data_IF_015631310453
#
_entry.id   IF_015631310453
#
_cell.length_a   1.000
_cell.length_b   1.000
_cell.length_c   1.000
_cell.angle_alpha   90.00
_cell.angle_beta   90.00
_cell.angle_gamma   90.00
#
_symmetry.space_group_name_H-M   'P 1'
#
loop_
_entity.id
_entity.type
_entity.pdbx_description
1 polymer ?
2 non-polymer ?
3 non-polymer ?
4 non-polymer ?
5 non-polymer ?
6 water ?
#
# COMPACT_ATOMS: atom_id res chain seq x y z
N UNK A 4 10.62 -17.84 -1.76
CA UNK A 4 9.17 -17.71 -2.05
C UNK A 4 8.64 -19.05 -2.58
N UNK A 5 7.61 -19.60 -1.94
CA UNK A 5 7.00 -20.90 -2.33
C UNK A 5 5.92 -20.65 -3.39
N UNK A 6 5.91 -21.46 -4.43
CA UNK A 6 5.00 -21.33 -5.57
C UNK A 6 4.00 -22.49 -5.51
N UNK A 7 2.93 -22.39 -6.28
CA UNK A 7 1.82 -23.36 -6.19
C UNK A 7 2.33 -24.74 -6.63
N UNK A 8 1.89 -25.81 -5.97
CA UNK A 8 2.08 -27.20 -6.47
C UNK A 8 0.91 -27.54 -7.38
N UNK A 9 1.14 -28.31 -8.44
CA UNK A 9 0.10 -28.83 -9.35
C UNK A 9 -0.58 -27.75 -10.19
N UNK A 10 0.10 -26.66 -10.55
CA UNK A 10 -0.55 -25.57 -11.34
C UNK A 10 -0.84 -26.13 -12.74
N UNK A 11 -2.06 -25.96 -13.24
CA UNK A 11 -2.36 -26.27 -14.66
C UNK A 11 -2.69 -24.97 -15.42
N UNK A 12 -1.72 -24.41 -16.17
CA UNK A 12 -1.90 -23.07 -16.81
C UNK A 12 -2.96 -23.13 -17.88
N UNK A 13 -3.32 -24.31 -18.36
CA UNK A 13 -4.39 -24.38 -19.39
C UNK A 13 -5.69 -23.89 -18.75
N UNK A 14 -5.79 -23.84 -17.41
CA UNK A 14 -7.09 -23.47 -16.76
C UNK A 14 -7.08 -21.99 -16.34
N UNK A 15 -6.04 -21.23 -16.67
CA UNK A 15 -5.96 -19.82 -16.19
C UNK A 15 -6.20 -18.94 -17.40
N UNK A 16 -6.39 -19.53 -18.58
CA UNK A 16 -6.58 -18.71 -19.81
C UNK A 16 -7.79 -17.74 -19.59
N UNK A 17 -7.66 -16.53 -20.15
CA UNK A 17 -8.79 -15.60 -20.26
C UNK A 17 -8.47 -14.22 -19.72
N UNK A 18 -9.47 -13.40 -19.55
CA UNK A 18 -9.31 -11.99 -19.15
C UNK A 18 -9.34 -11.93 -17.62
N UNK A 19 -8.47 -11.10 -17.07
CA UNK A 19 -8.30 -10.93 -15.61
C UNK A 19 -8.28 -9.45 -15.27
N UNK A 20 -8.37 -9.15 -13.99
CA UNK A 20 -8.35 -7.78 -13.45
C UNK A 20 -7.41 -7.76 -12.25
N UNK A 21 -6.49 -6.79 -12.27
CA UNK A 21 -5.53 -6.56 -11.16
C UNK A 21 -6.30 -5.87 -10.03
N UNK A 22 -6.65 -6.62 -9.01
CA UNK A 22 -7.49 -6.09 -7.92
C UNK A 22 -6.61 -5.42 -6.83
N UNK A 23 -5.49 -6.01 -6.51
CA UNK A 23 -4.56 -5.47 -5.51
C UNK A 23 -3.13 -5.84 -5.90
N UNK A 24 -2.19 -5.05 -5.41
CA UNK A 24 -0.75 -5.13 -5.74
C UNK A 24 0.02 -4.82 -4.47
N UNK A 25 1.19 -5.42 -4.31
CA UNK A 25 2.09 -5.12 -3.19
C UNK A 25 3.50 -5.21 -3.73
N UNK A 26 4.42 -4.50 -3.10
CA UNK A 26 5.84 -4.58 -3.49
C UNK A 26 6.75 -4.41 -2.28
N UNK A 27 7.96 -4.89 -2.46
CA UNK A 27 9.06 -4.88 -1.47
C UNK A 27 9.54 -3.46 -1.27
N UNK A 28 9.34 -2.57 -2.25
CA UNK A 28 9.92 -1.21 -2.24
C UNK A 28 8.83 -0.23 -2.66
N UNK A 29 8.62 0.84 -1.90
CA UNK A 29 7.54 1.84 -2.16
C UNK A 29 7.63 2.34 -3.62
N UNK A 30 8.82 2.65 -4.10
CA UNK A 30 9.00 3.33 -5.41
C UNK A 30 8.66 2.38 -6.57
N UNK A 31 8.54 1.06 -6.32
CA UNK A 31 8.05 0.11 -7.37
C UNK A 31 6.58 0.35 -7.71
N UNK A 32 5.78 0.90 -6.78
CA UNK A 32 4.29 0.96 -6.97
C UNK A 32 3.69 2.34 -6.82
N UNK A 33 4.39 3.30 -6.19
CA UNK A 33 3.60 4.41 -5.62
C UNK A 33 3.13 5.32 -6.76
N UNK A 34 3.99 5.66 -7.70
CA UNK A 34 3.62 6.63 -8.78
C UNK A 34 2.75 5.93 -9.82
N UNK A 35 1.94 6.70 -10.53
CA UNK A 35 1.06 6.20 -11.60
C UNK A 35 1.92 5.43 -12.61
N UNK A 36 3.13 5.93 -12.86
CA UNK A 36 4.07 5.37 -13.87
C UNK A 36 5.12 4.52 -13.20
N UNK A 37 4.93 4.09 -11.96
CA UNK A 37 5.98 3.31 -11.26
C UNK A 37 6.32 2.05 -12.06
N UNK A 38 7.56 1.54 -11.97
CA UNK A 38 7.99 0.38 -12.74
C UNK A 38 7.11 -0.87 -12.63
N UNK A 39 6.57 -1.18 -11.44
CA UNK A 39 5.77 -2.41 -11.22
C UNK A 39 4.29 -2.07 -11.21
N UNK A 40 3.94 -0.83 -11.56
CA UNK A 40 2.53 -0.45 -11.71
C UNK A 40 2.05 -0.94 -13.08
N UNK A 41 1.74 -2.22 -13.17
CA UNK A 41 1.32 -2.87 -14.45
C UNK A 41 0.03 -3.63 -14.17
N UNK A 42 -0.88 -3.60 -15.12
CA UNK A 42 -2.24 -4.18 -14.93
C UNK A 42 -2.36 -5.36 -15.87
N UNK A 43 -2.62 -6.54 -15.31
CA UNK A 43 -2.80 -7.75 -16.14
C UNK A 43 -4.21 -7.74 -16.76
N UNK A 44 -4.29 -7.79 -18.09
CA UNK A 44 -5.58 -7.78 -18.83
C UNK A 44 -5.92 -9.22 -19.30
N UNK A 45 -4.95 -10.05 -19.62
CA UNK A 45 -5.24 -11.39 -20.17
C UNK A 45 -4.05 -12.32 -19.90
N UNK A 46 -4.34 -13.58 -19.59
CA UNK A 46 -3.34 -14.66 -19.53
C UNK A 46 -3.60 -15.62 -20.69
N UNK A 47 -2.55 -15.95 -21.46
CA UNK A 47 -2.68 -16.84 -22.65
C UNK A 47 -1.59 -17.90 -22.56
N UNK A 48 -1.89 -19.09 -22.04
CA UNK A 48 -0.94 -20.20 -22.00
C UNK A 48 -0.73 -20.70 -23.42
N UNK A 49 0.47 -21.16 -23.73
CA UNK A 49 0.77 -21.79 -25.05
C UNK A 49 0.73 -23.30 -24.85
N UNK A 50 0.58 -24.07 -25.97
CA UNK A 50 0.64 -25.54 -25.92
C UNK A 50 1.94 -26.05 -25.30
N UNK A 51 3.05 -25.33 -25.54
CA UNK A 51 4.41 -25.65 -25.02
C UNK A 51 4.51 -25.39 -23.52
N UNK A 52 3.54 -24.70 -22.90
CA UNK A 52 3.52 -24.49 -21.44
C UNK A 52 4.18 -23.18 -21.01
N UNK A 53 4.33 -22.23 -21.94
CA UNK A 53 4.68 -20.83 -21.59
C UNK A 53 3.40 -20.05 -21.24
N UNK A 54 3.54 -18.91 -20.58
CA UNK A 54 2.35 -18.13 -20.17
C UNK A 54 2.56 -16.72 -20.68
N UNK A 55 1.70 -16.30 -21.60
CA UNK A 55 1.76 -14.94 -22.13
C UNK A 55 0.88 -14.05 -21.26
N UNK A 56 1.46 -12.96 -20.79
CA UNK A 56 0.77 -11.88 -20.05
C UNK A 56 0.52 -10.73 -21.03
N UNK A 57 -0.72 -10.31 -21.14
CA UNK A 57 -1.04 -9.00 -21.78
C UNK A 57 -1.18 -7.93 -20.69
N UNK A 58 -0.29 -6.94 -20.72
CA UNK A 58 -0.17 -5.95 -19.64
C UNK A 58 -0.55 -4.57 -20.17
N UNK A 59 -1.03 -3.73 -19.26
CA UNK A 59 -1.16 -2.28 -19.51
C UNK A 59 -0.26 -1.54 -18.53
N UNK A 60 0.32 -0.42 -18.96
CA UNK A 60 1.16 0.42 -18.07
C UNK A 60 0.90 1.88 -18.45
N UNK A 61 0.90 2.79 -17.49
CA UNK A 61 0.89 4.24 -17.78
C UNK A 61 2.31 4.67 -18.17
N UNK A 62 2.43 5.27 -19.34
CA UNK A 62 3.71 5.80 -19.87
C UNK A 62 3.44 7.14 -20.53
N UNK A 63 4.06 8.22 -20.05
CA UNK A 63 4.06 9.54 -20.75
C UNK A 63 2.63 9.96 -21.08
N UNK A 64 1.78 9.95 -20.06
CA UNK A 64 0.42 10.50 -20.10
C UNK A 64 -0.51 9.62 -20.92
N UNK A 65 -0.15 8.36 -21.16
CA UNK A 65 -1.05 7.44 -21.92
C UNK A 65 -0.92 6.01 -21.41
N UNK A 66 -1.98 5.23 -21.63
CA UNK A 66 -1.99 3.78 -21.38
C UNK A 66 -1.34 3.10 -22.57
N UNK A 67 -0.29 2.31 -22.32
CA UNK A 67 0.43 1.53 -23.35
C UNK A 67 0.20 0.04 -23.03
N UNK A 68 0.10 -0.79 -24.05
CA UNK A 68 -0.05 -2.26 -23.92
C UNK A 68 1.33 -2.89 -24.12
N UNK A 69 1.57 -3.99 -23.42
CA UNK A 69 2.81 -4.77 -23.56
C UNK A 69 2.45 -6.24 -23.41
N UNK A 70 3.02 -7.10 -24.27
CA UNK A 70 2.90 -8.58 -24.17
C UNK A 70 4.22 -9.11 -23.63
N UNK A 71 4.17 -9.96 -22.64
CA UNK A 71 5.40 -10.55 -22.01
C UNK A 71 5.20 -12.06 -22.06
N UNK A 72 6.10 -12.82 -22.67
CA UNK A 72 6.00 -14.29 -22.65
C UNK A 72 6.84 -14.78 -21.47
N UNK A 73 6.24 -15.47 -20.54
CA UNK A 73 6.94 -16.06 -19.40
C UNK A 73 7.18 -17.53 -19.74
N UNK A 74 8.45 -17.92 -19.88
CA UNK A 74 8.82 -19.24 -20.44
C UNK A 74 8.85 -20.25 -19.32
N UNK A 75 8.39 -21.45 -19.64
CA UNK A 75 8.35 -22.55 -18.65
C UNK A 75 9.78 -22.85 -18.14
N UNK A 76 9.89 -23.34 -16.92
CA UNK A 76 11.16 -23.78 -16.30
C UNK A 76 10.86 -25.20 -15.83
N UNK A 77 11.78 -25.82 -15.08
CA UNK A 77 11.55 -27.14 -14.42
C UNK A 77 10.45 -27.04 -13.35
N UNK A 78 10.13 -25.84 -12.85
CA UNK A 78 9.04 -25.67 -11.85
C UNK A 78 7.79 -25.16 -12.58
N UNK A 79 6.64 -25.87 -12.44
CA UNK A 79 5.46 -25.56 -13.24
C UNK A 79 4.92 -24.17 -12.87
N UNK A 80 5.18 -23.68 -11.64
CA UNK A 80 4.66 -22.37 -11.18
C UNK A 80 5.74 -21.30 -11.21
N UNK A 81 6.90 -21.54 -11.83
CA UNK A 81 8.01 -20.55 -11.96
C UNK A 81 8.30 -20.34 -13.45
N UNK A 82 8.29 -19.11 -13.91
CA UNK A 82 8.48 -18.80 -15.35
C UNK A 82 9.62 -17.78 -15.43
N UNK A 83 10.42 -17.83 -16.49
CA UNK A 83 11.50 -16.85 -16.70
C UNK A 83 11.05 -15.88 -17.80
N UNK A 84 11.38 -14.60 -17.65
CA UNK A 84 11.07 -13.54 -18.67
C UNK A 84 12.35 -12.83 -19.15
N UNK A 85 13.52 -13.36 -18.87
CA UNK A 85 14.79 -12.90 -19.49
C UNK A 85 15.70 -14.11 -19.71
N UNK A 86 16.83 -13.91 -20.40
CA UNK A 86 17.80 -14.97 -20.72
C UNK A 86 18.90 -14.98 -19.67
N UNK A 87 18.92 -13.97 -18.78
CA UNK A 87 19.96 -13.80 -17.75
C UNK A 87 19.51 -14.44 -16.44
N UNK A 88 18.32 -15.04 -16.40
CA UNK A 88 17.71 -15.64 -15.18
C UNK A 88 17.65 -14.63 -14.04
N UNK A 89 17.41 -13.36 -14.33
CA UNK A 89 17.33 -12.30 -13.28
C UNK A 89 15.86 -12.11 -12.89
N UNK A 90 14.98 -12.12 -13.88
CA UNK A 90 13.53 -11.80 -13.70
C UNK A 90 12.71 -13.06 -13.87
N UNK A 91 11.84 -13.30 -12.90
CA UNK A 91 10.94 -14.48 -12.90
C UNK A 91 9.52 -14.06 -12.57
N UNK A 92 8.55 -14.85 -13.04
CA UNK A 92 7.14 -14.83 -12.59
C UNK A 92 6.96 -16.06 -11.70
N UNK A 93 6.36 -15.88 -10.52
CA UNK A 93 6.01 -16.95 -9.56
C UNK A 93 4.51 -17.02 -9.40
N UNK A 94 3.88 -18.15 -9.67
CA UNK A 94 2.43 -18.28 -9.40
C UNK A 94 2.29 -18.86 -8.00
N UNK A 95 1.73 -18.10 -7.08
CA UNK A 95 1.61 -18.51 -5.65
C UNK A 95 0.41 -19.41 -5.45
N UNK A 96 -0.72 -19.09 -6.07
CA UNK A 96 -1.99 -19.80 -5.83
C UNK A 96 -3.02 -19.39 -6.86
N UNK A 97 -3.97 -20.28 -7.18
CA UNK A 97 -5.17 -19.91 -7.98
C UNK A 97 -6.24 -20.94 -7.66
N UNK A 98 -7.50 -20.57 -7.78
CA UNK A 98 -8.63 -21.54 -7.80
C UNK A 98 -9.20 -21.62 -9.23
N UNK A 99 -8.52 -21.02 -10.20
CA UNK A 99 -8.83 -21.01 -11.67
C UNK A 99 -10.07 -20.21 -12.03
N UNK A 100 -11.14 -20.32 -11.27
CA UNK A 100 -12.46 -19.75 -11.64
C UNK A 100 -12.65 -18.36 -11.05
N UNK A 101 -11.86 -17.95 -10.05
CA UNK A 101 -12.13 -16.64 -9.39
C UNK A 101 -10.86 -15.79 -9.26
N UNK A 102 -9.77 -16.33 -8.73
CA UNK A 102 -8.59 -15.49 -8.42
C UNK A 102 -7.31 -16.24 -8.78
N UNK A 103 -6.25 -15.46 -8.93
CA UNK A 103 -4.87 -15.92 -9.17
C UNK A 103 -3.89 -14.95 -8.50
N UNK A 104 -2.96 -15.50 -7.75
CA UNK A 104 -1.92 -14.70 -7.06
C UNK A 104 -0.59 -14.99 -7.74
N UNK A 105 0.14 -13.97 -8.10
CA UNK A 105 1.48 -14.17 -8.69
C UNK A 105 2.39 -13.03 -8.26
N UNK A 106 3.68 -13.24 -8.48
CA UNK A 106 4.74 -12.28 -8.14
C UNK A 106 5.70 -12.15 -9.33
N UNK A 107 6.13 -10.91 -9.61
CA UNK A 107 7.39 -10.61 -10.34
C UNK A 107 8.50 -10.64 -9.31
N UNK A 108 9.59 -11.34 -9.61
CA UNK A 108 10.74 -11.38 -8.69
C UNK A 108 12.01 -11.07 -9.47
N UNK A 109 12.84 -10.18 -8.92
CA UNK A 109 14.13 -9.83 -9.53
C UNK A 109 15.22 -10.13 -8.50
N UNK A 110 16.18 -10.98 -8.87
CA UNK A 110 17.26 -11.45 -7.96
C UNK A 110 18.63 -10.92 -8.42
N UNK A 111 18.67 -9.77 -9.12
CA UNK A 111 19.93 -9.13 -9.59
C UNK A 111 20.83 -8.67 -8.42
N UNK A 115 17.05 -8.02 -3.49
CA UNK A 115 16.00 -8.72 -4.29
C UNK A 115 14.64 -7.99 -4.20
N UNK A 116 14.06 -7.73 -5.35
CA UNK A 116 12.83 -6.93 -5.53
C UNK A 116 11.65 -7.85 -5.87
N UNK A 117 10.49 -7.51 -5.35
CA UNK A 117 9.31 -8.38 -5.46
C UNK A 117 8.09 -7.48 -5.64
N UNK A 118 7.23 -7.79 -6.62
CA UNK A 118 5.95 -7.11 -6.80
C UNK A 118 4.89 -8.17 -7.11
N UNK A 119 3.88 -8.25 -6.25
CA UNK A 119 2.86 -9.32 -6.23
C UNK A 119 1.50 -8.73 -6.57
N UNK A 120 0.64 -9.54 -7.16
CA UNK A 120 -0.72 -9.10 -7.55
C UNK A 120 -1.74 -10.15 -7.19
N UNK A 121 -2.95 -9.66 -6.92
CA UNK A 121 -4.19 -10.43 -6.80
C UNK A 121 -5.01 -10.15 -8.06
N UNK A 122 -5.16 -11.17 -8.89
CA UNK A 122 -6.00 -11.04 -10.09
C UNK A 122 -7.35 -11.68 -9.82
N UNK A 123 -8.39 -11.15 -10.41
CA UNK A 123 -9.74 -11.77 -10.37
C UNK A 123 -10.32 -11.85 -11.78
N UNK A 124 -11.28 -12.75 -11.96
CA UNK A 124 -11.88 -13.06 -13.28
C UNK A 124 -12.94 -12.01 -13.63
N UNK A 125 -13.55 -11.40 -12.61
CA UNK A 125 -14.67 -10.43 -12.78
C UNK A 125 -14.34 -9.13 -12.07
N UNK A 126 -14.72 -7.96 -12.63
CA UNK A 126 -14.27 -6.67 -12.13
C UNK A 126 -15.07 -6.22 -10.90
N UNK A 127 -15.04 -7.04 -9.83
CA UNK A 127 -15.65 -6.80 -8.53
C UNK A 127 -14.62 -7.04 -7.43
N UNK A 128 -14.79 -6.36 -6.30
CA UNK A 128 -13.93 -6.65 -5.10
C UNK A 128 -14.32 -8.03 -4.61
N UNK A 129 -13.34 -8.90 -4.37
CA UNK A 129 -13.50 -10.28 -3.86
C UNK A 129 -12.71 -10.36 -2.56
N UNK A 130 -13.42 -10.27 -1.42
CA UNK A 130 -12.80 -10.17 -0.08
C UNK A 130 -12.04 -11.47 0.20
N UNK A 131 -12.57 -12.62 -0.24
CA UNK A 131 -11.90 -13.93 -0.11
C UNK A 131 -10.54 -13.88 -0.84
N UNK A 132 -10.50 -13.41 -2.09
CA UNK A 132 -9.23 -13.35 -2.87
C UNK A 132 -8.25 -12.41 -2.14
N UNK A 133 -8.74 -11.27 -1.65
CA UNK A 133 -7.93 -10.27 -0.92
C UNK A 133 -7.34 -10.86 0.37
N UNK A 134 -8.13 -11.68 1.08
CA UNK A 134 -7.64 -12.36 2.31
C UNK A 134 -6.54 -13.35 1.92
N UNK A 135 -6.72 -14.13 0.84
CA UNK A 135 -5.70 -15.13 0.45
C UNK A 135 -4.43 -14.40 0.01
N UNK A 136 -4.57 -13.25 -0.65
CA UNK A 136 -3.42 -12.42 -1.06
C UNK A 136 -2.62 -12.02 0.17
N UNK A 137 -3.30 -11.42 1.14
CA UNK A 137 -2.66 -10.94 2.38
C UNK A 137 -1.99 -12.11 3.10
N UNK A 138 -2.64 -13.25 3.14
CA UNK A 138 -2.07 -14.49 3.76
C UNK A 138 -0.81 -14.91 2.98
N UNK A 139 -0.83 -14.89 1.65
CA UNK A 139 0.36 -15.29 0.86
C UNK A 139 1.52 -14.30 1.05
N UNK A 140 1.23 -13.05 1.36
CA UNK A 140 2.27 -11.99 1.44
C UNK A 140 2.89 -12.00 2.85
N UNK A 141 2.30 -12.70 3.81
CA UNK A 141 2.67 -12.60 5.26
C UNK A 141 4.16 -12.83 5.44
N UNK A 142 4.74 -13.79 4.74
CA UNK A 142 6.18 -14.13 4.95
C UNK A 142 7.06 -13.30 4.01
N UNK A 143 6.51 -12.38 3.20
CA UNK A 143 7.31 -11.56 2.25
C UNK A 143 7.51 -10.14 2.77
N UNK A 144 8.65 -9.50 2.43
CA UNK A 144 9.00 -8.19 2.98
C UNK A 144 8.41 -6.99 2.19
N UNK A 145 7.08 -6.91 2.19
CA UNK A 145 6.32 -5.86 1.45
C UNK A 145 6.33 -4.57 2.27
N UNK A 146 6.46 -3.44 1.59
CA UNK A 146 6.43 -2.09 2.17
C UNK A 146 5.38 -1.20 1.52
N UNK A 147 4.65 -1.67 0.52
CA UNK A 147 3.51 -0.91 -0.07
C UNK A 147 2.47 -1.93 -0.55
N UNK A 148 1.21 -1.57 -0.37
CA UNK A 148 0.04 -2.28 -0.94
C UNK A 148 -0.90 -1.24 -1.53
N UNK A 149 -1.55 -1.60 -2.63
CA UNK A 149 -2.57 -0.76 -3.30
C UNK A 149 -3.77 -1.69 -3.57
N UNK A 150 -4.98 -1.14 -3.59
CA UNK A 150 -6.20 -1.92 -3.99
C UNK A 150 -7.11 -0.99 -4.75
N UNK A 151 -7.81 -1.56 -5.72
CA UNK A 151 -8.58 -0.79 -6.72
C UNK A 151 -10.09 -1.05 -6.50
N UNK A 152 -10.89 -0.07 -6.90
CA UNK A 152 -12.37 -0.20 -6.88
C UNK A 152 -12.86 -0.71 -8.24
N UNK A 153 -14.12 -1.24 -8.25
CA UNK A 153 -14.71 -1.86 -9.43
C UNK A 153 -14.68 -0.95 -10.67
N UNK A 154 -14.87 0.35 -10.47
CA UNK A 154 -14.84 1.37 -11.56
C UNK A 154 -13.43 1.40 -12.16
N UNK A 155 -12.41 1.39 -11.30
CA UNK A 155 -11.00 1.43 -11.76
C UNK A 155 -10.72 0.15 -12.55
N UNK A 156 -11.25 -1.01 -12.13
CA UNK A 156 -10.89 -2.31 -12.74
C UNK A 156 -11.27 -2.29 -14.22
N UNK A 157 -12.31 -1.56 -14.60
CA UNK A 157 -12.83 -1.57 -15.99
C UNK A 157 -12.22 -0.47 -16.85
N UNK A 158 -11.37 0.42 -16.33
CA UNK A 158 -10.85 1.52 -17.19
C UNK A 158 -9.43 1.14 -17.61
N UNK A 159 -8.99 1.68 -18.75
CA UNK A 159 -7.58 1.49 -19.20
C UNK A 159 -6.66 2.02 -18.10
N UNK A 160 -5.69 1.19 -17.68
CA UNK A 160 -4.64 1.57 -16.70
C UNK A 160 -5.30 1.97 -15.37
N UNK A 161 -6.48 1.43 -15.08
CA UNK A 161 -7.16 1.58 -13.78
C UNK A 161 -7.41 3.04 -13.43
N UNK A 162 -7.59 3.89 -14.46
CA UNK A 162 -7.94 5.35 -14.33
C UNK A 162 -9.28 5.49 -13.59
N UNK B 9 -8.88 6.26 28.16
CA UNK B 9 -8.65 7.65 28.67
C UNK B 9 -7.34 8.22 28.16
N UNK B 10 -7.37 8.93 27.03
CA UNK B 10 -6.14 9.52 26.42
C UNK B 10 -5.56 10.58 27.37
N UNK B 11 -4.27 10.50 27.68
CA UNK B 11 -3.52 11.52 28.45
C UNK B 11 -2.53 12.24 27.54
N UNK B 12 -2.86 13.46 27.07
CA UNK B 12 -2.09 14.17 26.00
C UNK B 12 -0.72 14.54 26.52
N UNK B 13 -0.53 14.63 27.84
CA UNK B 13 0.80 15.02 28.35
C UNK B 13 1.74 13.83 28.08
N UNK B 14 1.24 12.60 28.15
CA UNK B 14 2.11 11.42 28.00
C UNK B 14 2.41 11.14 26.52
N UNK B 15 1.73 11.77 25.56
CA UNK B 15 2.07 11.56 24.12
C UNK B 15 3.02 12.65 23.66
N UNK B 16 3.39 13.56 24.55
CA UNK B 16 4.37 14.61 24.24
C UNK B 16 5.67 13.95 23.73
N UNK B 17 6.36 14.71 22.89
CA UNK B 17 7.79 14.48 22.61
C UNK B 17 8.00 13.94 21.20
N UNK B 18 9.12 13.28 21.01
CA UNK B 18 9.64 12.86 19.70
C UNK B 18 8.81 11.65 19.21
N UNK B 19 8.45 11.71 17.94
CA UNK B 19 7.85 10.55 17.23
C UNK B 19 8.47 10.39 15.86
N UNK B 20 8.22 9.23 15.25
CA UNK B 20 8.65 8.91 13.88
C UNK B 20 7.47 8.20 13.19
N UNK B 21 7.15 8.59 11.96
CA UNK B 21 6.10 7.94 11.13
C UNK B 21 6.62 6.61 10.60
N UNK B 22 6.13 5.50 11.14
CA UNK B 22 6.55 4.14 10.72
C UNK B 22 5.72 3.66 9.54
N UNK B 23 4.43 3.96 9.50
CA UNK B 23 3.53 3.49 8.43
C UNK B 23 2.38 4.45 8.23
N UNK B 24 1.80 4.42 7.04
CA UNK B 24 0.73 5.34 6.60
C UNK B 24 -0.25 4.58 5.72
N UNK B 25 -1.52 4.90 5.82
CA UNK B 25 -2.58 4.30 4.96
C UNK B 25 -3.56 5.39 4.61
N UNK B 26 -4.26 5.24 3.50
CA UNK B 26 -5.27 6.22 3.08
C UNK B 26 -6.39 5.56 2.29
N UNK B 27 -7.52 6.25 2.28
CA UNK B 27 -8.77 5.82 1.64
C UNK B 27 -8.63 5.95 0.13
N UNK B 28 -7.72 6.82 -0.33
CA UNK B 28 -7.54 7.14 -1.76
C UNK B 28 -6.04 7.03 -2.08
N UNK B 29 -5.68 6.32 -3.14
CA UNK B 29 -4.27 6.14 -3.58
C UNK B 29 -3.58 7.50 -3.74
N UNK B 30 -4.26 8.49 -4.33
CA UNK B 30 -3.65 9.78 -4.66
C UNK B 30 -3.37 10.62 -3.38
N UNK B 31 -3.86 10.21 -2.20
CA UNK B 31 -3.47 10.89 -0.94
C UNK B 31 -2.02 10.53 -0.53
N UNK B 32 -1.50 9.37 -0.96
CA UNK B 32 -0.18 8.85 -0.51
C UNK B 32 0.75 8.42 -1.65
N UNK B 33 0.41 8.56 -2.92
CA UNK B 33 1.17 7.90 -4.01
C UNK B 33 2.36 8.75 -4.51
N UNK B 34 2.79 9.76 -3.78
CA UNK B 34 4.00 10.53 -4.15
C UNK B 34 4.50 11.24 -2.90
N UNK B 35 5.76 11.62 -2.88
CA UNK B 35 6.30 12.45 -1.77
C UNK B 35 5.52 13.76 -1.71
N UNK B 36 5.00 14.23 -2.84
CA UNK B 36 4.20 15.48 -3.01
C UNK B 36 2.73 15.30 -2.62
N UNK B 37 2.28 14.07 -2.37
CA UNK B 37 0.85 13.79 -2.17
C UNK B 37 0.39 14.42 -0.85
N UNK B 38 -0.88 14.87 -0.82
CA UNK B 38 -1.41 15.65 0.31
C UNK B 38 -1.26 15.01 1.71
N UNK B 39 -1.35 13.68 1.84
CA UNK B 39 -1.29 13.03 3.18
C UNK B 39 0.10 12.46 3.42
N UNK B 40 1.04 12.70 2.50
CA UNK B 40 2.41 12.16 2.69
C UNK B 40 3.17 13.15 3.60
N UNK B 41 2.92 13.06 4.89
CA UNK B 41 3.51 14.01 5.89
C UNK B 41 4.09 13.17 7.03
N UNK B 42 5.21 13.60 7.61
CA UNK B 42 5.96 12.80 8.60
C UNK B 42 5.89 13.56 9.92
N UNK B 43 5.45 12.87 10.97
CA UNK B 43 5.28 13.50 12.29
C UNK B 43 6.66 13.52 12.97
N UNK B 44 7.11 14.68 13.43
CA UNK B 44 8.41 14.81 14.16
C UNK B 44 8.18 14.86 15.68
N UNK B 45 7.11 15.50 16.11
CA UNK B 45 6.92 15.86 17.53
C UNK B 45 5.43 16.13 17.76
N UNK B 46 4.94 15.72 18.93
CA UNK B 46 3.61 16.16 19.45
C UNK B 46 3.83 17.05 20.66
N UNK B 47 3.23 18.24 20.65
CA UNK B 47 3.24 19.13 21.85
C UNK B 47 1.82 19.39 22.35
N UNK B 48 1.48 18.86 23.53
CA UNK B 48 0.25 19.21 24.23
C UNK B 48 0.31 20.67 24.69
N UNK B 49 -0.81 21.37 24.68
CA UNK B 49 -0.90 22.75 25.22
C UNK B 49 -1.57 22.66 26.58
N UNK B 50 -1.39 23.69 27.45
CA UNK B 50 -2.03 23.71 28.77
C UNK B 50 -3.56 23.60 28.68
N UNK B 51 -4.16 24.20 27.65
CA UNK B 51 -5.63 24.16 27.36
C UNK B 51 -6.07 22.79 26.80
N UNK B 52 -5.19 21.80 26.65
CA UNK B 52 -5.58 20.42 26.24
C UNK B 52 -5.67 20.20 24.73
N UNK B 53 -5.15 21.13 23.93
CA UNK B 53 -4.95 20.99 22.46
C UNK B 53 -3.67 20.19 22.17
N UNK B 54 -3.55 19.68 20.96
CA UNK B 54 -2.38 18.88 20.55
C UNK B 54 -1.77 19.50 19.32
N UNK B 55 -0.54 19.97 19.44
CA UNK B 55 0.18 20.53 18.27
C UNK B 55 0.95 19.39 17.62
N UNK B 56 0.74 19.21 16.31
CA UNK B 56 1.51 18.27 15.48
C UNK B 56 2.60 19.06 14.75
N UNK B 57 3.87 18.72 14.99
CA UNK B 57 4.99 19.25 14.20
C UNK B 57 5.33 18.25 13.09
N UNK B 58 5.16 18.69 11.85
CA UNK B 58 5.17 17.82 10.67
C UNK B 58 6.32 18.25 9.79
N UNK B 59 6.76 17.34 8.93
CA UNK B 59 7.64 17.64 7.78
C UNK B 59 7.00 17.04 6.52
N UNK B 60 7.12 17.77 5.43
CA UNK B 60 6.54 17.41 4.11
C UNK B 60 7.61 17.68 3.07
N UNK B 61 7.79 16.75 2.14
CA UNK B 61 8.75 16.84 1.02
C UNK B 61 8.23 17.92 0.08
N UNK B 62 9.09 18.89 -0.25
CA UNK B 62 8.86 19.90 -1.31
C UNK B 62 10.20 20.15 -2.03
N UNK B 63 10.26 19.83 -3.32
CA UNK B 63 11.33 20.33 -4.21
C UNK B 63 12.71 19.98 -3.61
N UNK B 66 12.46 19.14 2.43
CA UNK B 66 11.81 18.96 3.76
C UNK B 66 11.39 20.31 4.34
N UNK B 67 10.10 20.61 4.28
CA UNK B 67 9.47 21.82 4.85
C UNK B 67 8.74 21.42 6.13
N UNK B 68 8.84 22.26 7.16
CA UNK B 68 8.23 22.03 8.48
C UNK B 68 6.88 22.72 8.51
N UNK B 69 5.90 22.05 9.12
CA UNK B 69 4.53 22.56 9.27
C UNK B 69 4.07 22.24 10.70
N UNK B 70 3.42 23.20 11.37
CA UNK B 70 2.84 23.02 12.72
C UNK B 70 1.32 23.10 12.53
N UNK B 71 0.57 22.12 13.00
CA UNK B 71 -0.93 22.20 12.92
C UNK B 71 -1.48 21.97 14.32
N UNK B 72 -2.36 22.85 14.79
CA UNK B 72 -2.93 22.75 16.16
C UNK B 72 -4.24 21.98 16.05
N UNK B 73 -4.31 20.87 16.73
CA UNK B 73 -5.56 20.08 16.80
C UNK B 73 -6.23 20.48 18.12
N UNK B 74 -7.37 21.18 18.04
CA UNK B 74 -8.06 21.69 19.24
C UNK B 74 -8.96 20.61 19.83
N UNK B 75 -8.94 20.53 21.15
CA UNK B 75 -9.80 19.61 21.94
C UNK B 75 -11.27 19.76 21.55
N UNK B 76 -12.04 18.69 21.60
CA UNK B 76 -13.51 18.77 21.33
C UNK B 76 -14.17 18.19 22.58
N UNK B 77 -15.50 18.07 22.60
CA UNK B 77 -16.22 17.48 23.76
C UNK B 77 -16.00 15.95 23.73
N UNK B 78 -15.53 15.38 22.63
CA UNK B 78 -15.28 13.91 22.53
C UNK B 78 -13.79 13.65 22.74
N UNK B 79 -13.44 12.78 23.72
CA UNK B 79 -12.05 12.51 24.03
C UNK B 79 -11.43 11.78 22.80
N UNK B 80 -10.20 12.17 22.54
CA UNK B 80 -9.32 11.61 21.50
C UNK B 80 -9.80 12.05 20.12
N UNK B 81 -10.68 13.06 20.04
CA UNK B 81 -11.13 13.67 18.76
C UNK B 81 -10.78 15.16 18.78
N UNK B 82 -10.04 15.62 17.77
CA UNK B 82 -9.51 17.00 17.72
C UNK B 82 -9.95 17.60 16.40
N UNK B 83 -10.18 18.90 16.39
CA UNK B 83 -10.56 19.59 15.15
C UNK B 83 -9.35 20.43 14.74
N UNK B 84 -9.07 20.53 13.44
CA UNK B 84 -7.92 21.32 12.93
C UNK B 84 -8.40 22.70 12.45
N UNK B 85 -9.62 22.78 11.93
CA UNK B 85 -10.16 24.03 11.32
C UNK B 85 -11.41 24.51 12.09
N UNK B 86 -11.95 25.67 11.74
CA UNK B 86 -13.13 26.28 12.39
C UNK B 86 -14.40 25.88 11.62
N UNK B 87 -14.25 25.25 10.45
CA UNK B 87 -15.37 24.81 9.57
C UNK B 87 -15.78 23.37 9.90
N UNK B 88 -15.13 22.74 10.89
CA UNK B 88 -15.34 21.32 11.29
C UNK B 88 -15.25 20.39 10.08
N UNK B 89 -14.34 20.67 9.14
CA UNK B 89 -14.15 19.85 7.92
C UNK B 89 -13.04 18.84 8.18
N UNK B 90 -11.99 19.25 8.93
CA UNK B 90 -10.75 18.45 9.16
C UNK B 90 -10.66 18.07 10.63
N UNK B 91 -10.50 16.79 10.92
CA UNK B 91 -10.46 16.22 12.29
C UNK B 91 -9.26 15.26 12.42
N UNK B 92 -8.72 15.15 13.63
CA UNK B 92 -7.69 14.16 13.99
C UNK B 92 -8.36 13.23 14.98
N UNK B 93 -8.24 11.93 14.77
CA UNK B 93 -8.75 10.90 15.74
C UNK B 93 -7.56 10.13 16.29
N UNK B 94 -7.39 10.08 17.58
CA UNK B 94 -6.31 9.24 18.17
C UNK B 94 -6.93 7.88 18.46
N UNK B 95 -6.48 6.83 17.76
CA UNK B 95 -7.13 5.50 17.84
C UNK B 95 -6.61 4.72 19.04
N UNK B 96 -5.33 4.79 19.29
CA UNK B 96 -4.69 3.94 20.31
C UNK B 96 -3.26 4.43 20.55
N UNK B 97 -2.75 4.26 21.76
CA UNK B 97 -1.34 4.52 22.11
C UNK B 97 -1.01 3.74 23.38
N UNK B 98 0.24 3.38 23.57
CA UNK B 98 0.79 2.95 24.90
C UNK B 98 1.78 4.01 25.41
N UNK B 99 1.86 5.18 24.76
CA UNK B 99 2.69 6.37 25.11
C UNK B 99 4.21 6.17 24.95
N UNK B 100 4.71 4.99 25.30
CA UNK B 100 6.14 4.69 25.38
C UNK B 100 6.63 4.07 24.08
N UNK B 101 5.76 3.55 23.22
CA UNK B 101 6.26 2.83 22.01
C UNK B 101 5.55 3.31 20.74
N UNK B 102 4.22 3.32 20.72
CA UNK B 102 3.50 3.60 19.46
C UNK B 102 2.29 4.47 19.75
N UNK B 103 1.84 5.12 18.68
CA UNK B 103 0.58 5.87 18.63
C UNK B 103 -0.05 5.75 17.25
N UNK B 104 -1.34 5.44 17.23
CA UNK B 104 -2.10 5.33 15.95
C UNK B 104 -3.07 6.49 15.90
N UNK B 105 -3.15 7.17 14.77
CA UNK B 105 -4.09 8.28 14.61
C UNK B 105 -4.54 8.35 13.18
N UNK B 106 -5.67 9.03 12.97
CA UNK B 106 -6.24 9.23 11.61
C UNK B 106 -6.59 10.70 11.40
N UNK B 107 -6.21 11.24 10.24
CA UNK B 107 -6.71 12.52 9.71
C UNK B 107 -7.99 12.17 8.95
N UNK B 108 -9.03 12.95 9.11
CA UNK B 108 -10.31 12.72 8.42
C UNK B 108 -10.77 14.06 7.85
N UNK B 109 -11.29 14.04 6.64
CA UNK B 109 -11.93 15.24 6.05
C UNK B 109 -13.28 14.80 5.51
N UNK B 110 -14.37 15.44 5.93
CA UNK B 110 -15.75 15.01 5.57
C UNK B 110 -16.41 16.05 4.64
N UNK B 111 -15.62 16.86 3.93
CA UNK B 111 -16.08 17.76 2.83
C UNK B 111 -16.52 16.95 1.60
N UNK B 112 -17.39 17.53 0.79
CA UNK B 112 -17.94 16.87 -0.44
C UNK B 112 -16.79 16.52 -1.38
N UNK B 113 -16.99 15.59 -2.34
CA UNK B 113 -18.18 14.72 -2.38
C UNK B 113 -18.00 13.41 -1.58
N UNK B 114 -16.75 13.00 -1.33
CA UNK B 114 -16.45 11.75 -0.60
C UNK B 114 -15.56 12.06 0.62
N UNK B 115 -15.77 11.38 1.73
CA UNK B 115 -14.94 11.49 2.95
C UNK B 115 -13.55 10.90 2.67
N UNK B 116 -12.51 11.57 3.13
CA UNK B 116 -11.09 11.14 2.99
C UNK B 116 -10.62 10.73 4.38
N UNK B 117 -9.80 9.71 4.42
CA UNK B 117 -9.20 9.22 5.66
C UNK B 117 -7.72 8.90 5.39
N UNK B 118 -6.82 9.29 6.29
CA UNK B 118 -5.37 8.99 6.16
C UNK B 118 -4.89 8.71 7.58
N UNK B 119 -4.36 7.53 7.80
CA UNK B 119 -3.99 7.01 9.15
C UNK B 119 -2.48 6.83 9.21
N UNK B 120 -1.91 6.95 10.41
CA UNK B 120 -0.48 6.70 10.62
C UNK B 120 -0.25 5.86 11.86
N UNK B 121 0.85 5.14 11.83
CA UNK B 121 1.48 4.45 12.99
C UNK B 121 2.78 5.22 13.28
N UNK B 122 2.84 5.85 14.44
CA UNK B 122 4.03 6.56 14.95
C UNK B 122 4.75 5.66 15.96
N UNK B 123 6.07 5.79 16.04
CA UNK B 123 6.87 5.08 17.07
C UNK B 123 7.84 6.07 17.71
N UNK B 124 8.35 5.68 18.87
CA UNK B 124 9.18 6.58 19.73
C UNK B 124 10.62 6.62 19.24
N UNK B 125 11.07 5.61 18.49
CA UNK B 125 12.46 5.43 18.02
C UNK B 125 12.46 5.10 16.54
N UNK B 126 13.52 5.48 15.77
CA UNK B 126 13.57 5.27 14.33
C UNK B 126 13.98 3.83 13.99
N UNK B 127 13.21 2.86 14.48
CA UNK B 127 13.35 1.42 14.29
C UNK B 127 12.00 0.82 13.90
N UNK B 128 12.02 -0.23 13.08
CA UNK B 128 10.79 -0.97 12.71
C UNK B 128 10.32 -1.68 13.98
N UNK B 129 9.02 -1.61 14.26
CA UNK B 129 8.36 -2.22 15.43
C UNK B 129 7.23 -3.08 14.88
N UNK B 130 7.44 -4.39 14.79
CA UNK B 130 6.50 -5.36 14.18
C UNK B 130 5.21 -5.38 15.01
N UNK B 131 5.32 -5.27 16.32
CA UNK B 131 4.14 -5.20 17.22
C UNK B 131 3.30 -3.95 16.88
N UNK B 132 3.91 -2.76 16.76
CA UNK B 132 3.16 -1.52 16.43
C UNK B 132 2.49 -1.72 15.05
N UNK B 133 3.25 -2.26 14.08
CA UNK B 133 2.74 -2.44 12.69
C UNK B 133 1.58 -3.45 12.70
N UNK B 134 1.62 -4.48 13.53
CA UNK B 134 0.50 -5.43 13.68
C UNK B 134 -0.73 -4.72 14.27
N UNK B 135 -0.57 -3.87 15.28
CA UNK B 135 -1.74 -3.16 15.87
C UNK B 135 -2.30 -2.18 14.82
N UNK B 136 -1.43 -1.55 14.03
CA UNK B 136 -1.89 -0.65 12.94
C UNK B 136 -2.72 -1.44 11.92
N UNK B 137 -2.18 -2.57 11.46
CA UNK B 137 -2.82 -3.47 10.46
C UNK B 137 -4.19 -3.88 10.98
N UNK B 138 -4.25 -4.26 12.25
CA UNK B 138 -5.53 -4.65 12.92
C UNK B 138 -6.48 -3.44 12.94
N UNK B 139 -6.00 -2.23 13.26
CA UNK B 139 -6.88 -1.02 13.25
C UNK B 139 -7.41 -0.75 11.84
N UNK B 140 -6.64 -1.04 10.79
CA UNK B 140 -7.00 -0.66 9.40
C UNK B 140 -8.00 -1.66 8.82
N UNK B 141 -8.15 -2.82 9.44
CA UNK B 141 -8.99 -3.93 8.89
C UNK B 141 -10.42 -3.43 8.70
N UNK B 142 -10.94 -2.61 9.61
CA UNK B 142 -12.34 -2.12 9.51
C UNK B 142 -12.45 -0.85 8.66
N UNK B 143 -11.36 -0.31 8.13
CA UNK B 143 -11.40 0.97 7.35
C UNK B 143 -11.22 0.71 5.85
N UNK B 144 -11.86 1.53 4.97
CA UNK B 144 -11.78 1.33 3.51
C UNK B 144 -10.53 1.98 2.84
N UNK B 145 -9.37 1.45 3.24
CA UNK B 145 -8.04 1.96 2.83
C UNK B 145 -7.74 1.31 1.46
N UNK B 146 -7.14 2.07 0.55
CA UNK B 146 -6.73 1.64 -0.80
C UNK B 146 -5.23 1.78 -1.04
N UNK B 147 -4.47 2.28 -0.08
CA UNK B 147 -3.00 2.37 -0.16
C UNK B 147 -2.43 2.30 1.25
N UNK B 148 -1.34 1.54 1.42
CA UNK B 148 -0.60 1.47 2.68
C UNK B 148 0.89 1.32 2.42
N UNK B 149 1.69 1.94 3.27
CA UNK B 149 3.16 2.12 3.09
C UNK B 149 3.78 1.87 4.47
N UNK B 150 4.95 1.26 4.56
CA UNK B 150 5.75 1.21 5.77
C UNK B 150 7.18 1.54 5.38
N UNK B 151 7.91 2.12 6.33
CA UNK B 151 9.29 2.59 6.13
C UNK B 151 10.28 1.67 6.85
N UNK B 152 11.51 1.63 6.32
CA UNK B 152 12.63 0.90 6.95
C UNK B 152 13.41 1.87 7.86
N UNK B 153 14.32 1.36 8.73
CA UNK B 153 15.02 2.20 9.72
C UNK B 153 15.79 3.33 9.04
N UNK B 154 16.33 3.09 7.83
CA UNK B 154 17.04 4.13 7.04
C UNK B 154 16.06 5.25 6.71
N UNK B 155 14.86 4.90 6.26
CA UNK B 155 13.83 5.91 5.91
C UNK B 155 13.38 6.63 7.20
N UNK B 156 13.25 5.89 8.31
CA UNK B 156 12.88 6.48 9.64
C UNK B 156 13.86 7.55 10.06
N UNK B 157 15.17 7.39 9.79
CA UNK B 157 16.18 8.35 10.29
C UNK B 157 16.26 9.57 9.36
N UNK B 158 15.88 9.43 8.08
CA UNK B 158 16.22 10.44 7.05
C UNK B 158 15.05 11.40 6.85
N UNK B 159 14.17 11.42 7.83
CA UNK B 159 13.10 12.46 7.86
C UNK B 159 12.24 12.31 6.62
N UNK B 160 11.91 13.45 5.96
CA UNK B 160 11.00 13.42 4.78
C UNK B 160 11.65 12.62 3.64
N UNK B 161 12.98 12.44 3.66
CA UNK B 161 13.75 11.76 2.57
C UNK B 161 13.68 10.23 2.74
N UNK B 162 13.10 9.51 1.78
CA UNK B 162 12.95 8.02 1.75
C UNK B 162 13.69 7.46 0.54
X LIG C 1 15.74 -23.46 -16.16
X LIG C 1 15.34 -22.29 -16.84
X LIG C 1 14.79 -24.55 -16.38
X LIG C 1 14.31 -25.07 -15.17
X LIG D 1 6.15 -7.06 5.90
X LIG D 1 4.79 -7.44 6.27
X LIG D 1 3.94 -6.26 6.52
X LIG D 1 2.52 -6.66 6.82
X LIG D 1 1.49 -5.54 6.89
X LIG D 1 1.61 -4.54 5.82
X LIG D 1 1.33 -4.98 4.50
X LIG D 1 0.38 -5.96 4.27
X LIG D 1 0.19 -6.45 2.98
X LIG D 1 0.88 -5.90 1.92
X LIG D 1 1.78 -4.87 2.15
X LIG D 1 2.04 -4.41 3.43
X LIG D 1 3.09 -3.36 3.62
X LIG D 1 2.78 -2.10 4.40
X LIG D 1 1.80 -2.10 5.55
X LIG D 1 1.20 -3.21 6.17
X LIG D 1 1.46 -0.83 5.99
X LIG D 1 0.52 -0.65 6.99
X LIG D 1 -0.07 -1.74 7.58
X LIG D 1 0.27 -3.03 7.18
X LIG E 1 13.42 -4.70 -11.44
X LIG E 1 13.05 -5.32 -12.71
X LIG E 1 12.27 -4.42 -13.56
X LIG E 1 11.39 -3.47 -12.77
X LIG E 1 9.91 -3.77 -12.84
X LIG E 1 9.60 -5.21 -12.80
X LIG E 1 9.78 -5.88 -11.56
X LIG E 1 9.52 -5.22 -10.36
X LIG E 1 9.72 -5.88 -9.16
X LIG E 1 10.16 -7.16 -9.14
X LIG E 1 10.42 -7.83 -10.33
X LIG E 1 10.24 -7.21 -11.55
X LIG E 1 10.52 -8.03 -12.78
X LIG E 1 10.12 -7.62 -14.18
X LIG E 1 8.85 -6.86 -14.41
X LIG E 1 8.59 -5.68 -13.69
X LIG E 1 7.90 -7.28 -15.34
X LIG E 1 6.74 -6.57 -15.54
X LIG E 1 6.50 -5.41 -14.83
X LIG E 1 7.42 -4.97 -13.90
X LIG F 1 3.70 9.94 -13.10
X LIG F 1 4.77 10.79 -13.58
X LIG F 1 4.24 8.84 -12.32
X LIG F 1 2.98 9.42 -14.23
X LIG F 1 2.81 10.71 -12.28
X LIG G 1 -4.22 -1.34 -0.02
X LIG H 1 3.85 -29.30 -9.43
X LIG I 1 9.80 9.92 10.33
X LIG I 1 8.59 10.56 10.79
X LIG I 1 9.94 9.68 8.87
X LIG I 1 9.38 8.44 8.42
X LIG J 1 -8.24 17.57 2.66
X LIG J 1 -7.15 18.22 3.38
X LIG J 1 -5.93 18.41 2.58
X LIG J 1 -4.60 18.15 3.23
X LIG J 1 -4.39 16.68 3.53
X LIG J 1 -4.84 16.29 4.85
X LIG J 1 -5.80 15.23 4.94
X LIG J 1 -5.75 14.18 4.02
X LIG J 1 -6.69 13.17 4.08
X LIG J 1 -7.66 13.19 5.05
X LIG J 1 -7.71 14.23 5.95
X LIG J 1 -6.80 15.28 5.90
X LIG J 1 -6.95 16.36 6.95
X LIG J 1 -6.02 17.56 6.99
X LIG J 1 -4.55 17.27 7.04
X LIG J 1 -3.99 16.60 5.96
X LIG J 1 -3.72 17.70 8.07
X LIG J 1 -2.36 17.48 7.99
X LIG J 1 -1.84 16.81 6.92
X LIG J 1 -2.65 16.34 5.91
X LIG K 1 15.65 13.26 -1.99
X LIG K 1 16.40 14.33 -1.41
X LIG K 1 16.52 12.17 -2.31
X LIG K 1 14.64 12.81 -1.05
X LIG K 1 15.00 13.72 -3.19
#
# INVERSE_FOLDING_TARGET
ASVTQTMKGLDIQKVAGTWYSLAMAASDISLLDAQSAPARVYVEELKPTPEGDLEFLLQKWENGECAQKKIIAEKTKIPAVFKIDALNENKVLVLDTDYKKYLLFCWENSAEPEQSLACQCLVRTPEVDDEALEKFDKALKALPMHIRLSFNPTQLEEQCHI
ASVTQTMKGLDIQKVAGTWYSLAMAASDISLLDAQSAPARVYVEELKPTPEGDLEFLLQKWENGECAQKKIIAEKTKIPAVFKIDALNENKVLVLDTDYKKYLLFCWENSAEPEQSLACQCLVRTPEVDDEALEKFDKALKALPMHIRLSFNPTQLEEQCHI
EDO C1 O1 C2 O2
DSM C18 N2 C17 C16 C15 N1 C14 C1 C2 C3 C4 C13 C5 C6 C12 C11 C7 C8 C9 C10
DSM C18 N2 C17 C16 C15 N1 C14 C1 C2 C3 C4 C13 C5 C6 C12 C11 C7 C8 C9 C10
SO4 S O1 O2 O3 O4
CL CL
CL CL
EDO C1 O1 C2 O2
DSM C18 N2 C17 C16 C15 N1 C14 C1 C2 C3 C4 C13 C5 C6 C12 C11 C7 C8 C9 C10
SO4 S O1 O2 O3 O4
#
